data_IF_257290050847
#
_entry.id   IF_257290050847
#
_cell.length_a   1.000
_cell.length_b   1.000
_cell.length_c   1.000
_cell.angle_alpha   90.00
_cell.angle_beta   90.00
_cell.angle_gamma   90.00
#
_symmetry.space_group_name_H-M   'P 1'
#
loop_
_entity.id
_entity.type
_entity.pdbx_description
1 polymer ?
#
# COMPACT_ATOMS: atom_id res chain seq x y z
N UNK A 1 -9.99 -15.77 -7.95
CA UNK A 1 -9.26 -15.77 -6.89
C UNK A 1 -10.61 -15.77 -6.28
N UNK A 2 -10.96 -16.04 -4.91
CA UNK A 2 -12.18 -15.80 -3.83
C UNK A 2 -11.51 -14.17 -3.46
N UNK A 3 -12.79 -13.87 -2.73
CA UNK A 3 -12.57 -12.31 -1.80
C UNK A 3 -11.67 -12.49 -0.82
N UNK A 4 -11.53 -13.92 -0.02
CA UNK A 4 -10.89 -13.95 0.79
C UNK A 4 -9.13 -13.61 0.40
N UNK A 5 -8.87 -15.22 -0.81
CA UNK A 5 -7.60 -15.03 -1.22
C UNK A 5 -7.38 -13.57 -1.47
N UNK A 6 -8.18 -13.05 -2.33
CA UNK A 6 -7.60 -11.40 -2.94
C UNK A 6 -7.00 -10.63 -1.41
N UNK A 7 -7.70 -10.68 -0.02
CA UNK A 7 -7.44 -9.98 0.68
C UNK A 7 -6.39 -10.48 1.76
N UNK A 8 -5.72 -11.75 1.14
CA UNK A 8 -4.42 -12.21 2.00
C UNK A 8 -3.14 -11.98 1.29
N UNK A 9 -3.68 -12.31 -0.37
CA UNK A 9 -2.33 -11.80 -1.21
C UNK A 9 -1.94 -10.12 -0.86
N UNK A 10 -3.00 -9.25 -0.59
CA UNK A 10 -2.58 -8.29 -0.20
C UNK A 10 -1.94 -7.73 0.90
N UNK A 11 -2.59 -8.47 1.91
CA UNK A 11 -1.93 -8.49 3.01
C UNK A 11 0.01 -9.42 3.31
N UNK A 12 -0.15 -10.38 2.36
CA UNK A 12 1.15 -10.86 2.29
C UNK A 12 2.04 -9.47 1.86
N UNK A 13 1.61 -8.81 1.06
CA UNK A 13 2.54 -7.84 -0.55
C UNK A 13 2.78 -6.95 0.79
N UNK A 14 1.53 -6.67 1.56
CA UNK A 14 1.79 -5.43 2.47
C UNK A 14 2.72 -5.95 3.48
N UNK A 15 3.30 -6.72 3.99
CA UNK A 15 4.02 -7.30 4.95
C UNK A 15 5.21 -7.77 4.57
N UNK A 16 5.28 -7.80 3.09
CA UNK A 16 6.78 -7.77 2.44
C UNK A 16 7.31 -6.24 2.05
N UNK A 17 6.83 -5.47 1.91
CA UNK A 17 7.30 -4.40 1.46
C UNK A 17 7.47 -3.50 2.63
N UNK A 18 7.01 -3.41 3.62
CA UNK A 18 7.37 -2.55 4.72
C UNK A 18 8.67 -2.66 4.85
N UNK A 19 9.14 -4.16 5.41
CA UNK A 19 10.96 -4.45 5.51
C UNK A 19 11.38 -4.18 4.00
N UNK A 20 12.77 -3.54 3.89
CA UNK A 20 13.33 -3.55 2.89
C UNK A 20 13.75 -4.93 2.74
N UNK A 21 14.56 -5.49 3.65
CA UNK A 21 15.11 -6.89 3.73
C UNK A 21 14.19 -8.04 3.13
N UNK A 22 13.16 -7.80 3.28
CA UNK A 22 11.66 -8.65 2.95
C UNK A 22 11.09 -8.48 1.78
N UNK A 23 11.50 -7.38 0.96
CA UNK A 23 10.74 -6.75 -0.69
C UNK A 23 11.11 -7.68 -1.86
N UNK A 24 12.14 -8.19 -1.48
CA UNK A 24 12.53 -8.74 -2.76
C UNK A 24 11.51 -10.10 -3.01
N UNK A 25 10.94 -10.53 -1.96
CA UNK A 25 9.63 -11.68 -2.38
C UNK A 25 8.25 -11.52 -2.71
N UNK A 26 8.02 -9.68 -2.44
CA UNK A 26 7.05 -9.23 -2.90
C UNK A 26 6.97 -9.29 -4.88
N UNK A 27 7.70 -9.83 -5.15
CA UNK A 27 7.73 -10.02 -6.73
C UNK A 27 7.34 -11.23 -7.47
N UNK A 28 6.89 -12.14 -6.75
CA UNK A 28 6.62 -13.64 -6.51
C UNK A 28 4.76 -12.97 -7.19
N UNK A 29 4.27 -11.98 -6.02
CA UNK A 29 3.00 -11.91 -6.30
C UNK A 29 2.71 -10.65 -7.00
N UNK A 30 3.71 -9.98 -7.84
CA UNK A 30 3.55 -8.62 -8.58
C UNK A 30 3.68 -8.91 -10.30
N UNK A 31 2.76 -8.66 -10.77
CA UNK A 31 2.82 -9.13 -12.44
C UNK A 31 4.42 -8.21 -12.99
N UNK A 32 4.95 -8.75 -13.54
CA UNK A 32 5.95 -7.69 -14.64
C UNK A 32 5.40 -6.52 -15.01
N UNK A 33 4.68 -6.80 -15.55
CA UNK A 33 3.84 -5.27 -15.87
C UNK A 33 2.62 -4.35 -14.93
N UNK A 34 3.40 -4.71 -13.66
CA UNK A 34 2.55 -3.90 -12.74
C UNK A 34 2.62 -2.78 -12.59
N UNK A 35 1.28 -2.28 -12.85
CA UNK A 35 0.70 -0.43 -13.34
C UNK A 35 0.71 -0.06 -11.75
N UNK A 36 1.58 1.16 -11.26
CA UNK A 36 1.38 2.29 -10.30
C UNK A 36 0.71 3.47 -10.73
N UNK A 37 -0.20 4.09 -10.15
CA UNK A 37 -0.63 5.44 -10.04
C UNK A 37 -0.33 6.16 -8.85
N UNK A 38 0.19 6.02 -8.04
CA UNK A 38 0.82 6.71 -7.03
C UNK A 38 2.00 7.36 -7.83
N UNK A 39 1.99 8.70 -8.20
CA UNK A 39 2.95 9.66 -9.13
C UNK A 39 4.27 9.86 -8.53
N UNK A 40 4.43 9.22 -7.64
CA UNK A 40 6.17 9.18 -6.47
C UNK A 40 6.75 7.85 -6.74
N UNK A 41 5.80 6.94 -7.17
CA UNK A 41 6.59 5.44 -7.46
C UNK A 41 6.21 5.04 -8.74
N UNK A 42 7.61 4.45 -9.50
CA UNK A 42 7.03 4.23 -10.91
C UNK A 42 6.40 2.43 -11.40
N UNK A 43 5.95 2.76 -12.26
CA UNK A 43 5.27 1.06 -12.58
C UNK A 43 6.54 0.27 -12.94
N UNK A 44 6.55 -1.13 -12.58
CA UNK A 44 6.80 -2.24 -12.62
C UNK A 44 7.10 -2.45 -11.58
N UNK A 45 7.41 -4.11 -10.81
CA UNK A 45 7.66 -5.01 -9.94
C UNK A 45 9.00 -4.34 -9.22
N UNK A 46 10.26 -4.64 -9.94
CA UNK A 46 11.42 -3.76 -9.53
C UNK A 46 11.60 -2.46 -9.03
N UNK A 47 10.82 -1.89 -9.84
CA UNK A 47 10.97 -0.58 -9.44
C UNK A 47 10.12 0.17 -7.69
N UNK A 48 8.71 -0.65 -7.66
CA UNK A 48 7.98 -1.01 -6.55
C UNK A 48 8.58 -1.72 -5.16
N UNK A 49 9.81 -2.75 -5.71
CA UNK A 49 11.19 -3.26 -4.71
C UNK A 49 11.63 -2.35 -4.17
N UNK A 50 12.46 -1.75 -5.45
CA UNK A 50 13.71 -0.73 -4.81
C UNK A 50 13.21 0.62 -4.43
N UNK A 51 11.90 1.15 -4.55
CA UNK A 51 10.97 2.21 -3.80
C UNK A 51 11.34 1.89 -2.48
N UNK A 52 10.84 0.82 -2.17
CA UNK A 52 10.87 0.73 -0.71
C UNK A 52 11.98 0.43 0.02
N UNK A 53 13.64 0.49 -0.70
CA UNK A 53 15.23 0.70 -0.28
C UNK A 53 14.64 2.39 -0.42
N UNK A 54 14.25 3.19 -0.73
CA UNK A 54 14.79 4.44 -0.54
C UNK A 54 14.44 5.39 0.86
N UNK A 55 14.71 6.85 0.74
CA UNK A 55 14.46 7.27 1.92
C UNK A 55 13.07 7.88 1.94
N UNK A 56 12.47 7.96 0.85
CA UNK A 56 11.19 8.38 0.86
C UNK A 56 10.34 7.25 1.15
N UNK A 57 10.35 6.04 1.28
CA UNK A 57 9.62 4.90 1.69
C UNK A 57 10.05 4.67 3.28
N UNK A 58 11.45 5.50 3.51
CA UNK A 58 11.30 4.97 5.08
C UNK A 58 10.58 6.11 5.69
N UNK A 59 10.55 7.03 5.31
CA UNK A 59 9.20 8.62 5.47
C UNK A 59 8.23 8.27 5.78
N UNK A 60 7.80 7.44 4.79
CA UNK A 60 5.97 7.16 4.61
C UNK A 60 6.03 5.98 5.20
N UNK A 61 7.11 4.84 5.69
CA UNK A 61 6.80 4.18 6.77
C UNK A 61 6.98 4.46 8.50
N UNK A 62 7.45 5.81 8.39
CA UNK A 62 7.55 6.42 10.03
C UNK A 62 6.34 6.87 10.12
N UNK A 63 5.74 8.09 9.11
CA UNK A 63 4.87 9.27 8.95
C UNK A 63 3.23 8.25 8.46
N UNK A 64 3.05 7.05 7.73
CA UNK A 64 2.23 6.60 7.53
C UNK A 64 1.66 5.54 8.69
N UNK A 65 2.12 5.34 9.81
CA UNK A 65 1.93 4.07 10.30
C UNK A 65 0.26 3.58 10.66
N UNK A 66 -0.49 3.05 10.41
CA UNK A 66 -1.71 2.33 10.72
C UNK A 66 -2.44 2.86 12.28
N UNK A 67 -3.59 3.19 12.77
CA UNK A 67 -3.82 2.59 13.89
C UNK A 67 -3.59 1.04 14.30
N UNK A 68 -4.37 1.09 15.08
CA UNK A 68 -3.91 -0.98 15.40
C UNK A 68 -5.33 -1.38 15.27
N UNK A 69 -6.73 -0.65 15.00
CA UNK A 69 -7.37 -1.76 14.40
C UNK A 69 -6.92 -2.19 12.95
N UNK A 70 -7.71 -3.55 12.74
CA UNK A 70 -7.53 -4.51 11.77
C UNK A 70 -7.95 -3.61 10.21
N UNK A 71 -7.02 -3.42 9.34
CA UNK A 71 -7.45 -3.12 8.12
C UNK A 71 -9.20 -3.74 7.81
N UNK A 72 -10.06 -3.09 7.26
CA UNK A 72 -11.05 -3.41 5.99
C UNK A 72 -11.23 -3.05 5.18
N UNK A 73 -11.96 -3.97 4.52
CA UNK A 73 -11.78 -4.74 2.56
C UNK A 73 -13.13 -5.01 2.21
N UNK A 74 -12.54 -4.29 1.16
CA UNK A 74 -14.23 -4.63 -0.06
C UNK A 74 -13.54 -5.48 -1.15
N UNK A 75 -13.92 -6.62 -1.61
CA UNK A 75 -13.63 -7.33 -2.85
C UNK A 75 -14.47 -7.35 -3.96
N UNK A 76 -15.07 -6.61 -4.64
CA UNK A 76 -15.63 -7.06 -6.09
C UNK A 76 -15.32 -7.60 -7.55
N UNK A 77 -15.33 -8.82 -7.66
CA UNK A 77 -14.41 -9.16 -9.30
C UNK A 77 -12.68 -9.20 -8.69
N UNK A 78 -12.13 -8.46 -9.99
CA UNK A 78 -11.18 -8.58 -9.95
C UNK A 78 -10.13 -7.06 -9.08
N UNK A 79 -11.28 -6.76 -8.31
CA UNK A 79 -10.55 -5.81 -7.37
C UNK A 79 -10.36 -6.30 -5.61
N UNK A 80 -9.44 -5.64 -4.94
CA UNK A 80 -10.06 -5.19 -3.63
C UNK A 80 -9.27 -3.99 -3.15
N UNK A 81 -10.43 -3.62 -1.91
CA UNK A 81 -9.96 -2.53 -1.78
C UNK A 81 -9.76 -2.17 -0.14
N UNK A 82 -8.54 -1.56 0.40
CA UNK A 82 -8.35 -1.48 1.50
C UNK A 82 -8.07 -0.44 2.27
N UNK A 83 -8.57 -0.77 3.64
CA UNK A 83 -9.03 0.72 4.29
C UNK A 83 -8.20 0.64 5.47
N UNK A 84 -7.33 1.23 6.05
CA UNK A 84 -6.71 1.30 7.23
C UNK A 84 -6.76 2.75 7.67
N UNK A 85 -7.71 2.56 8.76
CA UNK A 85 -7.42 3.76 10.04
C UNK A 85 -6.19 3.99 10.34
N UNK A 86 -6.03 5.97 10.16
CA UNK A 86 -4.61 6.67 10.73
C UNK A 86 -5.27 7.37 11.91
N UNK A 87 -4.27 7.27 13.26
CA UNK A 87 -4.44 8.76 14.16
C UNK A 87 -3.32 10.19 13.55
N UNK A 88 -3.83 11.39 13.06
CA UNK A 88 -2.99 12.16 12.42
C UNK A 88 -2.91 13.28 13.69
N UNK A 89 -2.17 14.22 13.85
CA UNK A 89 -2.20 15.01 14.44
C UNK A 89 -2.92 16.11 14.16
N UNK A 90 -3.77 16.66 15.42
CA UNK A 90 -4.92 17.98 14.61
C UNK A 90 -4.29 19.35 14.53
N UNK A 91 -4.39 19.70 13.80
CA UNK A 91 -4.11 21.12 13.15
C UNK A 91 -3.92 22.29 13.74
N UNK A 92 -5.50 21.97 14.84
CA UNK A 92 -6.07 23.29 15.70
C UNK A 92 -5.55 22.87 17.27
N UNK A 93 -5.28 21.57 17.98
CA UNK A 93 -4.91 21.49 18.75
C UNK A 93 -3.27 20.50 18.95
N UNK A 94 -2.45 20.62 19.03
CA UNK A 94 -1.02 19.97 19.34
C UNK A 94 -1.05 18.88 20.16
N UNK A 95 -2.10 18.93 21.19
CA UNK A 95 -2.00 18.10 22.10
C UNK A 95 -2.99 16.69 21.73
N UNK A 96 -3.57 16.66 20.79
CA UNK A 96 -4.44 15.33 19.98
C UNK A 96 -3.90 15.43 18.93
N UNK A 97 -5.15 14.06 18.31
CA UNK A 97 -5.03 13.66 17.60
C UNK A 97 -6.55 13.54 16.47
N UNK A 98 -6.92 13.43 15.29
CA UNK A 98 -7.90 12.92 14.73
C UNK A 98 -8.35 11.69 13.89
N UNK A 99 -9.28 11.19 14.01
CA UNK A 99 -8.75 9.67 13.23
C UNK A 99 -9.28 10.27 11.82
N UNK A 100 -8.55 9.49 10.80
CA UNK A 100 -8.44 9.73 9.04
C UNK A 100 -8.45 7.87 8.55
N UNK A 101 -8.31 8.05 7.54
CA UNK A 101 -8.65 6.87 6.45
C UNK A 101 -7.60 6.92 5.55
N UNK A 102 -6.52 5.91 5.11
CA UNK A 102 -6.30 5.83 4.11
C UNK A 102 -6.04 4.70 2.98
N UNK A 103 -6.41 4.70 1.59
CA UNK A 103 -7.35 4.13 0.83
C UNK A 103 -6.03 3.55 -0.06
N UNK A 104 -6.33 2.14 -0.37
CA UNK A 104 -5.70 1.33 -1.41
C UNK A 104 -6.30 0.60 -2.07
N UNK A 105 -5.89 0.16 -3.21
CA UNK A 105 -7.00 -0.92 -4.23
C UNK A 105 -5.76 -1.33 -5.11
N UNK A 106 -6.26 -3.08 -5.36
CA UNK A 106 -5.44 -3.43 -6.43
C UNK A 106 -6.24 -4.05 -7.27
N UNK A 107 -5.89 -3.93 -8.36
CA UNK A 107 -6.48 -5.47 -9.40
C UNK A 107 -5.60 -6.54 -9.51
N UNK A 108 -6.30 -7.49 -9.42
CA UNK A 108 -5.35 -9.47 -9.62
C UNK A 108 -6.08 -9.50 -10.50
N UNK A 109 -4.54 -10.09 -11.61
CA UNK A 109 -4.75 -10.87 -12.61
C UNK A 109 -3.88 -11.79 -12.66
N UNK A 110 -4.53 -13.32 -12.97
CA UNK A 110 -3.85 -14.52 -12.78
C UNK A 110 -3.21 -15.07 -11.32
N UNK A 111 -3.90 -14.50 -10.53
CA UNK A 111 -3.53 -14.95 -9.02
C UNK A 111 -2.21 -13.69 -8.32
N UNK A 112 -2.18 -12.59 -9.35
CA UNK A 112 -1.17 -11.89 -8.35
C UNK A 112 -1.55 -10.00 -8.91
N UNK A 113 -1.27 -9.46 -8.27
CA UNK A 113 -1.31 -8.23 -8.03
C UNK A 113 -1.30 -7.18 -9.72
N UNK A 114 -1.44 -6.71 -10.28
CA UNK A 114 -1.32 -6.07 -11.39
C UNK A 114 -1.25 -4.58 -11.42
N UNK A 115 -1.95 -4.11 -10.61
CA UNK A 115 -2.55 -2.47 -10.65
C UNK A 115 -2.91 -2.18 -9.59
N UNK A 116 -2.06 -1.05 -9.45
CA UNK A 116 -2.44 -0.04 -7.71
C UNK A 116 -2.92 1.16 -8.00
N UNK A 117 -3.79 1.94 -7.16
CA UNK A 117 -4.50 3.23 -6.81
C UNK A 117 -3.97 3.54 -5.24
N UNK A 118 -3.80 4.55 -4.92
CA UNK A 118 -3.48 4.73 -3.65
C UNK A 118 -4.39 6.72 -3.81
N UNK A 119 -4.51 7.41 -2.89
CA UNK A 119 -4.52 8.89 -2.26
C UNK A 119 -3.43 9.62 -2.64
N UNK A 120 -2.31 8.80 -2.69
CA UNK A 120 -0.99 9.83 -2.68
C UNK A 120 -0.96 11.15 -4.00
N UNK A 121 -0.91 12.38 -3.29
CA UNK A 121 -0.77 13.44 -4.11
C UNK A 121 0.40 13.28 -4.69
N UNK A 122 1.72 13.99 -5.74
CA UNK A 122 2.78 14.30 -5.67
C UNK A 122 3.31 15.14 -5.19
N UNK A 123 4.52 14.58 -4.45
CA UNK A 123 5.72 15.35 -2.95
C UNK A 123 6.01 16.65 -3.96
N UNK A 124 6.57 17.22 -3.24
CA UNK A 124 7.90 17.82 -3.41
C UNK A 124 9.27 17.43 -3.36
N UNK A 125 10.29 17.36 -4.69
CA UNK A 125 11.23 17.17 -4.77
C UNK A 125 12.58 17.65 -4.29
#
# INVERSE_FOLDING_TARGET
MSGDQSKDIVLKMMSLLVDPSTSEQAREYLTESYVQHNPNIDSGADAIIEWTKTDQARVARESMRPAPEPPVFVAEGDKVVMMLARDLPDPDDPGKTYRSYWFDMWRIEDGKLAEHWDGAPKEAG
#
